data_IF_899892344986
#
_entry.id   IF_899892344986
#
_cell.length_a   1.000
_cell.length_b   1.000
_cell.length_c   1.000
_cell.angle_alpha   90.00
_cell.angle_beta   90.00
_cell.angle_gamma   90.00
#
_symmetry.space_group_name_H-M   'P 1'
#
loop_
_entity.id
_entity.type
_entity.pdbx_description
1 polymer ?
#
# COMPACT_ATOMS: atom_id res chain seq x y z
N UNK A 1 -0.15 -3.83 -15.49
CA UNK A 1 0.22 -4.49 -14.11
C UNK A 1 0.88 -3.93 -13.25
N UNK A 2 0.70 -4.00 -11.94
CA UNK A 2 1.49 -3.09 -10.70
C UNK A 2 2.83 -3.80 -9.82
N UNK A 3 3.86 -3.26 -9.46
CA UNK A 3 5.10 -3.43 -8.82
C UNK A 3 5.19 -2.65 -7.61
N UNK A 4 5.46 -3.65 -6.53
CA UNK A 4 5.83 -3.33 -5.50
C UNK A 4 7.56 -3.10 -5.18
N UNK A 5 8.47 -2.20 -4.49
CA UNK A 5 9.31 -2.58 -4.41
C UNK A 5 9.68 -1.93 -2.99
N UNK A 6 10.42 -2.94 -1.86
CA UNK A 6 10.27 -2.71 -0.60
C UNK A 6 11.79 -2.02 -0.26
N UNK A 7 11.87 -1.50 0.28
CA UNK A 7 13.47 -0.36 0.68
C UNK A 7 14.48 -1.35 1.59
N UNK A 8 15.59 -0.80 1.53
CA UNK A 8 16.67 -1.27 2.24
C UNK A 8 15.99 -1.26 3.55
N UNK A 9 16.20 -2.45 4.44
CA UNK A 9 15.93 -2.74 6.12
C UNK A 9 17.59 -1.74 6.82
N UNK A 10 16.74 -1.35 7.77
CA UNK A 10 18.13 -0.66 8.68
C UNK A 10 18.32 0.58 8.29
N UNK A 11 18.06 1.09 8.10
CA UNK A 11 18.68 2.71 7.23
C UNK A 11 18.00 3.67 8.42
N UNK A 12 18.64 4.53 8.99
CA UNK A 12 18.45 5.40 10.15
C UNK A 12 17.69 6.89 9.96
N UNK A 13 16.82 6.69 8.36
CA UNK A 13 16.35 8.09 8.00
C UNK A 13 14.96 8.01 7.64
N UNK A 14 14.43 6.69 7.62
CA UNK A 14 13.53 6.51 6.90
C UNK A 14 13.10 6.68 5.81
N UNK A 15 14.60 6.99 5.18
CA UNK A 15 14.70 6.32 3.15
C UNK A 15 15.33 5.54 3.24
N UNK A 16 15.28 4.63 1.92
CA UNK A 16 14.53 4.85 0.64
C UNK A 16 13.02 4.39 0.94
N UNK A 17 11.85 5.06 0.79
CA UNK A 17 10.64 4.93 0.67
C UNK A 17 10.34 3.48 0.33
N UNK A 18 9.08 2.67 0.49
CA UNK A 18 8.51 1.74 0.12
C UNK A 18 7.45 2.36 -1.32
N UNK A 19 7.52 1.70 -2.18
CA UNK A 19 6.42 2.32 -3.40
C UNK A 19 5.78 1.17 -4.62
N UNK A 20 5.06 1.43 -4.83
CA UNK A 20 4.15 1.22 -6.29
C UNK A 20 4.49 1.81 -7.23
N UNK A 21 4.29 0.93 -8.36
CA UNK A 21 4.70 1.43 -9.90
C UNK A 21 3.88 1.04 -10.19
N UNK A 22 3.01 1.60 -11.65
CA UNK A 22 2.33 0.88 -12.59
C UNK A 22 3.06 0.69 -13.81
N UNK A 23 4.31 -0.28 -13.93
CA UNK A 23 4.95 -0.63 -14.61
C UNK A 23 4.50 -1.03 -15.99
N UNK A 24 3.77 -1.63 -16.54
CA UNK A 24 3.42 -1.74 -17.38
C UNK A 24 2.84 -0.68 -18.56
N UNK A 25 2.90 0.11 -17.65
CA UNK A 25 2.29 1.79 -18.37
C UNK A 25 3.92 2.30 -19.18
N UNK A 26 4.80 1.88 -18.45
CA UNK A 26 5.93 3.16 -18.83
C UNK A 26 6.99 2.58 -20.46
N UNK A 27 7.20 3.35 -20.72
CA UNK A 27 7.59 3.15 -22.49
C UNK A 27 8.85 2.32 -22.36
N UNK A 28 9.39 2.13 -20.95
CA UNK A 28 10.54 1.57 -21.34
C UNK A 28 10.69 1.00 -19.84
N UNK A 29 12.06 -0.31 -19.68
CA UNK A 29 12.57 -0.86 -18.46
C UNK A 29 12.73 0.31 -17.40
N UNK A 30 11.81 0.40 -16.14
CA UNK A 30 11.96 0.95 -14.88
C UNK A 30 13.48 0.98 -14.53
N UNK A 31 14.28 1.99 -14.49
CA UNK A 31 14.98 1.77 -13.53
C UNK A 31 14.70 2.57 -11.91
N UNK A 32 14.76 2.03 -10.78
CA UNK A 32 14.04 2.71 -9.25
C UNK A 32 15.92 3.25 -8.56
N UNK A 33 16.56 3.05 -9.20
CA UNK A 33 18.04 3.86 -8.36
C UNK A 33 18.97 2.55 -7.51
N UNK A 34 18.30 1.99 -6.86
CA UNK A 34 18.80 1.05 -5.85
C UNK A 34 19.51 0.08 -6.45
N UNK A 35 20.78 -0.44 -6.10
CA UNK A 35 21.73 0.44 -4.71
C UNK A 35 22.47 1.61 -4.75
N UNK A 36 22.71 2.30 -5.90
CA UNK A 36 23.42 3.51 -5.96
C UNK A 36 22.22 5.31 -5.77
N UNK A 37 21.12 5.12 -5.75
CA UNK A 37 20.53 6.14 -5.69
C UNK A 37 18.71 5.74 -5.19
N UNK A 38 18.19 6.69 -4.57
CA UNK A 38 17.10 6.60 -4.00
C UNK A 38 15.74 7.08 -4.84
N UNK A 39 14.47 6.78 -4.38
CA UNK A 39 13.62 6.94 -5.48
C UNK A 39 13.32 7.90 -5.85
N UNK A 40 13.95 9.65 -4.62
CA UNK A 40 13.71 10.80 -5.11
C UNK A 40 15.00 11.55 -5.64
N UNK A 41 15.82 10.66 -6.62
CA UNK A 41 17.00 11.38 -6.91
C UNK A 41 18.28 11.79 -5.99
N UNK A 42 18.17 11.26 -4.88
CA UNK A 42 19.26 11.48 -3.72
C UNK A 42 20.54 10.17 -4.27
N UNK A 43 21.21 10.63 -4.24
CA UNK A 43 22.82 9.42 -4.34
C UNK A 43 22.82 8.75 -2.84
N UNK A 44 22.39 7.46 -2.73
CA UNK A 44 22.60 6.58 -1.54
C UNK A 44 24.37 6.58 -1.93
N UNK A 45 24.90 6.28 -2.68
CA UNK A 45 26.28 5.51 -3.15
C UNK A 45 27.53 6.93 -3.56
N UNK A 46 28.43 7.59 -2.72
CA UNK A 46 28.85 8.67 -3.15
C UNK A 46 29.46 8.60 -4.65
N UNK A 47 28.66 9.89 -5.05
CA UNK A 47 29.50 9.99 -6.76
C UNK A 47 28.42 9.39 -7.78
N UNK A 48 27.00 8.89 -7.46
CA UNK A 48 26.01 8.39 -8.03
C UNK A 48 25.75 9.61 -9.24
N UNK A 49 24.82 9.02 -9.91
CA UNK A 49 24.24 9.60 -10.95
C UNK A 49 22.87 9.35 -11.12
N UNK A 50 22.13 10.04 -10.05
CA UNK A 50 20.28 10.16 -10.04
C UNK A 50 19.89 10.09 -11.10
N UNK A 51 20.38 11.41 -12.09
CA UNK A 51 19.25 12.10 -12.86
C UNK A 51 18.48 11.28 -13.91
N UNK A 52 18.24 9.97 -14.02
CA UNK A 52 17.55 9.38 -14.84
C UNK A 52 16.68 8.41 -13.92
N UNK A 53 16.79 8.17 -12.54
CA UNK A 53 16.50 7.30 -11.98
C UNK A 53 14.78 7.68 -11.63
N UNK A 54 14.11 6.05 -12.12
CA UNK A 54 12.27 6.35 -11.85
C UNK A 54 11.73 7.06 -10.49
N UNK A 55 11.36 8.18 -10.92
CA UNK A 55 10.21 8.56 -9.40
C UNK A 55 9.25 7.51 -9.68
N UNK A 56 8.95 6.96 -8.67
CA UNK A 56 7.74 5.75 -8.81
C UNK A 56 6.20 6.23 -8.71
N UNK A 57 5.39 5.98 -8.73
CA UNK A 57 4.25 6.80 -8.82
C UNK A 57 3.27 6.77 -7.69
N UNK A 58 3.77 6.00 -6.89
CA UNK A 58 2.97 5.99 -5.32
C UNK A 58 4.52 5.47 -4.33
N UNK A 59 3.92 6.23 -3.12
CA UNK A 59 5.21 5.79 -2.13
C UNK A 59 4.55 5.47 -1.13
N UNK A 60 5.31 4.84 0.15
CA UNK A 60 4.66 4.61 1.32
C UNK A 60 6.00 5.04 2.13
N UNK A 61 5.71 4.88 3.92
CA UNK A 61 6.50 5.13 4.45
C UNK A 61 7.74 3.58 4.64
N UNK A 62 8.87 4.22 4.93
CA UNK A 62 10.10 3.34 4.80
C UNK A 62 9.91 2.53 6.19
N UNK A 63 9.64 1.07 5.88
CA UNK A 63 9.63 -0.06 6.53
C UNK A 63 8.23 -0.47 6.80
N UNK A 64 7.44 0.04 5.59
CA UNK A 64 6.09 -0.51 5.43
C UNK A 64 5.76 -1.86 5.09
N UNK A 65 7.13 -2.32 4.29
CA UNK A 65 7.04 -3.79 3.22
C UNK A 65 5.75 -3.68 2.74
N UNK A 66 5.84 -3.10 1.61
CA UNK A 66 4.77 -3.52 0.51
C UNK A 66 5.12 -5.03 -0.02
N UNK A 67 3.78 -5.69 0.06
CA UNK A 67 4.32 -7.21 -0.24
C UNK A 67 3.02 -7.75 -1.25
N UNK A 68 1.76 -6.82 -1.29
CA UNK A 68 0.67 -7.15 -2.28
C UNK A 68 -0.12 -6.19 -2.81
N UNK A 69 -0.74 -6.05 -4.10
CA UNK A 69 -1.23 -5.03 -4.58
C UNK A 69 -2.63 -5.66 -5.43
N UNK A 70 -3.50 -5.19 -5.51
CA UNK A 70 -4.73 -5.48 -6.12
C UNK A 70 -5.22 -4.06 -6.77
N UNK A 71 -5.90 -4.01 -7.90
CA UNK A 71 -6.24 -3.22 -8.45
C UNK A 71 -8.11 -3.40 -8.32
N UNK A 72 -8.64 -2.79 -7.71
CA UNK A 72 -10.14 -2.76 -7.58
C UNK A 72 -10.82 -1.93 -8.78
N UNK A 73 -11.81 -2.77 -9.56
CA UNK A 73 -12.26 -2.21 -11.00
C UNK A 73 -13.55 -0.51 -10.71
N UNK A 74 -13.11 -0.42 -11.60
CA UNK A 74 -14.22 0.96 -11.38
C UNK A 74 -14.90 0.97 -11.47
N UNK A 75 -15.61 -0.72 -12.68
CA UNK A 75 -17.16 -1.60 -12.99
C UNK A 75 -17.38 -3.02 -11.96
N UNK A 76 -16.79 -2.50 -10.91
CA UNK A 76 -16.68 -3.48 -9.79
C UNK A 76 -18.49 -3.97 -9.61
N UNK A 77 -18.64 -5.13 -9.75
CA UNK A 77 -20.32 -5.29 -9.35
C UNK A 77 -20.11 -6.61 -8.30
N UNK A 78 -21.10 -7.15 -8.02
CA UNK A 78 -21.04 -8.52 -6.96
C UNK A 78 -21.97 -8.11 -5.89
N UNK A 79 -22.66 -8.94 -4.93
CA UNK A 79 -23.46 -8.41 -4.34
C UNK A 79 -22.76 -8.03 -2.95
N UNK A 80 -21.29 -8.09 -2.85
CA UNK A 80 -20.36 -6.84 -1.99
C UNK A 80 -19.53 -6.24 -2.19
N UNK A 81 -20.00 -5.72 -3.75
CA UNK A 81 -18.77 -4.46 -4.35
C UNK A 81 -18.80 -3.05 -3.35
N UNK A 82 -17.54 -2.78 -3.13
CA UNK A 82 -17.79 -1.48 -1.81
C UNK A 82 -18.02 -0.60 -2.70
N UNK A 83 -18.70 0.53 -2.19
CA UNK A 83 -19.28 1.59 -2.08
C UNK A 83 -18.52 2.63 -3.30
N UNK A 84 -18.48 3.41 -4.26
CA UNK A 84 -17.92 4.36 -5.17
C UNK A 84 -16.79 4.72 -4.66
N UNK A 85 -16.29 5.42 -3.42
CA UNK A 85 -15.62 5.68 -2.80
C UNK A 85 -13.87 5.03 -3.41
N UNK A 86 -14.29 3.03 -3.33
CA UNK A 86 -13.53 2.32 -3.53
C UNK A 86 -12.80 2.18 -4.25
N UNK A 87 -13.66 2.46 -5.35
CA UNK A 87 -13.35 1.88 -6.91
C UNK A 87 -12.61 2.55 -7.88
N UNK A 88 -12.16 1.87 -9.02
CA UNK A 88 -10.76 2.55 -9.59
C UNK A 88 -9.85 2.93 -8.59
N UNK A 89 -9.14 2.08 -8.05
CA UNK A 89 -8.41 2.25 -7.20
C UNK A 89 -7.61 1.15 -6.54
N UNK A 90 -6.06 1.15 -6.25
CA UNK A 90 -5.34 0.69 -5.85
C UNK A 90 -5.54 -0.08 -4.22
N UNK A 91 -5.76 -1.34 -3.43
CA UNK A 91 -5.18 -2.30 -2.41
C UNK A 91 -3.99 -1.68 -2.39
N UNK A 92 -2.71 -2.11 -1.27
CA UNK A 92 -1.96 -1.92 -1.04
C UNK A 92 -1.45 -2.58 0.35
N UNK A 93 -1.13 -3.90 0.69
CA UNK A 93 -0.50 -4.84 1.58
C UNK A 93 0.28 -4.39 1.76
N UNK A 94 0.42 -3.36 3.38
CA UNK A 94 1.89 -2.77 3.88
C UNK A 94 2.57 -4.47 4.86
N UNK A 95 2.97 -5.30 4.78
CA UNK A 95 3.58 -6.25 5.86
C UNK A 95 3.74 -5.62 7.23
N UNK A 96 4.38 -4.47 7.32
CA UNK A 96 4.91 -3.97 8.49
C UNK A 96 6.30 -3.71 9.12
N UNK A 97 7.12 -3.20 9.92
CA UNK A 97 8.13 -3.44 10.16
C UNK A 97 8.59 -4.21 11.69
N UNK A 98 9.80 -5.04 11.24
CA UNK A 98 10.23 -6.16 11.98
C UNK A 98 10.68 -5.51 13.18
N UNK A 99 11.38 -3.76 13.12
CA UNK A 99 11.80 -3.52 14.21
C UNK A 99 11.00 -2.95 15.37
N UNK A 100 11.61 -2.77 17.02
CA UNK A 100 10.62 -2.33 17.74
C UNK A 100 10.81 -0.70 17.75
N UNK A 101 11.39 -0.12 17.31
CA UNK A 101 11.96 1.55 17.21
C UNK A 101 13.08 1.47 17.97
N UNK A 102 14.30 0.77 17.85
CA UNK A 102 14.98 0.95 18.59
C UNK A 102 15.86 2.02 17.79
N UNK A 103 16.82 2.67 18.12
CA UNK A 103 18.24 3.58 17.61
C UNK A 103 17.07 4.41 17.23
N UNK A 104 15.75 4.93 17.20
CA UNK A 104 14.53 6.29 16.23
C UNK A 104 14.50 5.59 15.18
N UNK A 105 14.36 4.32 14.64
CA UNK A 105 14.01 3.52 13.57
C UNK A 105 12.47 4.09 13.35
N UNK A 106 11.69 4.62 12.08
CA UNK A 106 10.16 4.96 12.74
C UNK A 106 9.64 3.29 12.47
N UNK A 107 8.59 3.13 13.79
CA UNK A 107 7.70 1.65 13.32
C UNK A 107 6.60 1.82 12.48
N UNK A 108 6.35 0.90 11.70
CA UNK A 108 5.32 0.97 10.61
C UNK A 108 4.18 -0.02 11.04
N UNK A 109 2.83 -0.12 11.54
CA UNK A 109 1.78 -0.84 11.21
C UNK A 109 1.90 -1.71 10.38
N UNK A 110 1.76 -2.92 10.06
CA UNK A 110 0.64 -3.65 9.05
C UNK A 110 -0.46 -3.45 8.92
N UNK A 111 -0.95 -2.78 8.01
CA UNK A 111 -2.45 -2.40 7.23
C UNK A 111 -2.92 -2.44 5.51
N UNK A 112 -3.64 -2.24 5.28
CA UNK A 112 -3.72 -2.53 4.17
C UNK A 112 -4.17 -1.11 3.48
N UNK A 113 -4.01 -0.40 2.69
CA UNK A 113 -3.54 1.12 1.93
C UNK A 113 -4.97 1.21 0.93
N UNK A 114 -5.30 1.90 0.51
CA UNK A 114 -6.15 2.39 -0.57
C UNK A 114 -5.37 3.74 -1.17
N UNK A 115 -5.13 3.32 -2.56
CA UNK A 115 -4.26 4.68 -3.36
C UNK A 115 -5.73 4.75 -4.55
N UNK A 116 -6.43 6.08 -3.74
CA UNK A 116 -7.23 6.44 -5.32
C UNK A 116 -6.97 6.70 -6.34
N UNK A 117 -7.01 6.19 -7.81
CA UNK A 117 -6.77 6.17 -8.80
C UNK A 117 -7.44 7.31 -9.67
N UNK A 118 -6.83 7.90 -10.74
CA UNK A 118 -7.47 8.91 -11.68
C UNK A 118 -7.41 8.24 -13.22
N UNK A 119 -8.05 6.92 -14.06
CA UNK A 119 -7.86 6.01 -14.63
C UNK A 119 -6.39 5.05 -14.45
N UNK A 120 -5.10 5.13 -14.93
CA UNK A 120 -4.14 4.29 -14.35
C UNK A 120 -3.24 5.01 -13.30
N UNK A 121 -3.36 6.54 -13.37
CA UNK A 121 -2.22 7.26 -12.29
C UNK A 121 -3.17 7.17 -11.13
N UNK A 122 -2.17 7.57 -10.43
CA UNK A 122 -2.83 8.19 -8.89
C UNK A 122 -3.40 9.44 -8.82
N UNK A 123 -4.53 9.44 -8.02
CA UNK A 123 -4.85 11.03 -7.98
C UNK A 123 -4.16 11.69 -7.45
N UNK A 124 -3.44 11.48 -6.60
CA UNK A 124 -2.43 12.50 -6.21
C UNK A 124 -1.15 12.35 -5.83
N UNK A 125 0.23 13.21 -6.48
CA UNK A 125 0.81 13.08 -7.30
C UNK A 125 1.96 12.71 -5.24
N UNK A 126 2.97 12.44 -5.94
CA UNK A 126 4.19 11.65 -4.70
C UNK A 126 4.36 13.43 -4.18
N UNK A 127 4.75 13.36 -2.62
CA UNK A 127 5.03 14.44 -1.74
C UNK A 127 6.23 13.79 -0.81
N UNK A 128 7.29 14.06 -1.28
CA UNK A 128 8.40 13.80 -0.24
C UNK A 128 8.51 14.00 0.85
N UNK A 129 7.68 15.28 1.05
CA UNK A 129 7.42 15.39 2.57
C UNK A 129 6.41 14.90 3.34
N UNK A 130 6.14 13.79 2.94
CA UNK A 130 4.50 13.30 3.36
C UNK A 130 3.92 12.22 2.78
N UNK A 131 5.05 11.16 2.91
CA UNK A 131 4.69 9.56 2.21
C UNK A 131 3.55 9.39 2.60
N UNK A 132 2.45 9.76 2.99
CA UNK A 132 0.80 9.25 3.37
C UNK A 132 -0.23 10.03 2.72
N UNK A 133 0.72 10.83 1.86
CA UNK A 133 -0.49 12.18 1.44
C UNK A 133 -1.60 11.52 -0.14
N UNK A 134 -0.96 10.22 0.17
CA UNK A 134 -1.39 9.75 -1.97
C UNK A 134 -2.47 8.17 -1.25
N UNK A 135 -2.43 7.88 -0.26
CA UNK A 135 -3.58 7.13 0.13
C UNK A 135 -4.70 7.35 1.72
N UNK A 136 -5.08 6.33 1.84
CA UNK A 136 -5.87 6.27 2.80
C UNK A 136 -5.44 4.79 3.83
N UNK A 137 -5.90 4.59 5.04
CA UNK A 137 -5.90 3.33 5.55
C UNK A 137 -7.08 2.75 5.48
N UNK A 138 -7.00 1.14 4.56
CA UNK A 138 -8.08 0.50 4.42
C UNK A 138 -8.67 -0.31 5.24
N UNK A 139 -7.77 -0.66 5.64
CA UNK A 139 -7.58 -2.33 7.20
C UNK A 139 -6.92 -2.02 8.07
N UNK A 140 -7.36 -1.76 9.09
CA UNK A 140 -6.11 -1.44 10.58
C UNK A 140 -6.17 -2.36 11.44
N UNK A 141 -5.27 -2.20 12.73
CA UNK A 141 -5.73 -3.39 13.85
C UNK A 141 -4.95 -4.42 13.66
N UNK A 142 -3.85 -4.76 13.17
CA UNK A 142 -2.58 -5.68 12.76
C UNK A 142 -1.95 -5.43 14.44
N UNK A 143 -1.60 -4.93 14.84
CA UNK A 143 -0.89 -4.32 15.95
C UNK A 143 -1.79 -3.70 17.01
N UNK A 144 -1.30 -4.12 18.37
CA UNK A 144 -2.40 -3.63 19.08
C UNK A 144 -2.11 -2.58 19.99
N UNK A 145 -2.23 -2.37 20.98
CA UNK A 145 -2.04 -0.83 21.77
C UNK A 145 -0.58 -1.07 22.61
N UNK A 146 -0.11 -2.49 22.96
CA UNK A 146 1.26 -2.12 23.38
C UNK A 146 2.26 -2.70 22.58
N UNK A 147 1.89 -2.44 20.87
CA UNK A 147 2.95 -2.41 20.02
C UNK A 147 3.07 -3.94 19.51
N UNK A 148 2.38 -5.08 19.83
CA UNK A 148 2.42 -6.02 19.75
C UNK A 148 1.78 -6.99 18.37
N UNK A 149 2.38 -7.12 17.46
CA UNK A 149 2.36 -7.82 16.10
C UNK A 149 1.01 -8.91 16.51
N UNK A 150 -0.13 -8.39 16.09
CA UNK A 150 -1.13 -9.86 15.99
C UNK A 150 -2.25 -10.32 15.03
N UNK A 151 -1.32 -9.63 13.66
CA UNK A 151 -1.40 -10.12 12.23
C UNK A 151 -0.47 -9.55 11.62
N UNK A 152 0.01 -10.08 10.14
CA UNK A 152 0.87 -9.07 9.37
C UNK A 152 0.31 -9.40 7.85
N UNK A 153 -0.39 -8.23 7.39
CA UNK A 153 -1.44 -8.58 6.25
C UNK A 153 -0.05 -8.42 4.74
N UNK A 154 -0.42 -9.77 3.98
CA UNK A 154 0.66 -10.27 2.44
C UNK A 154 -0.26 -9.79 1.29
N UNK A 155 -0.65 -11.25 0.94
CA UNK A 155 -1.24 -11.35 -0.44
C UNK A 155 -2.42 -10.48 -0.61
N UNK A 156 -3.34 -10.08 -1.60
CA UNK A 156 -4.59 -8.94 -1.65
C UNK A 156 -4.84 -9.65 -2.66
N UNK A 157 -6.49 -9.40 -2.65
CA UNK A 157 -7.07 -9.99 -4.37
C UNK A 157 -8.96 -9.72 -4.17
N UNK A 158 -8.72 -9.46 -5.47
CA UNK A 158 -10.60 -8.74 -5.76
C UNK A 158 -11.28 -9.91 -5.46
N UNK A 159 -12.51 -10.59 -4.87
CA UNK A 159 -13.13 -11.77 -5.21
C UNK A 159 -14.51 -11.40 -6.44
N UNK A 160 -15.00 -12.26 -7.14
CA UNK A 160 -15.55 -11.76 -8.31
C UNK A 160 -16.96 -11.27 -7.76
N UNK A 161 -17.44 -11.60 -6.26
CA UNK A 161 -18.54 -10.86 -5.72
C UNK A 161 -18.18 -9.09 -5.21
N UNK A 162 -16.86 -8.86 -5.37
CA UNK A 162 -16.82 -7.20 -4.78
C UNK A 162 -15.88 -7.39 -4.18
N UNK A 163 -15.85 -8.46 -3.05
CA UNK A 163 -15.04 -8.50 -1.77
C UNK A 163 -13.40 -8.72 -1.80
N UNK A 164 -13.29 -8.16 -0.78
CA UNK A 164 -11.13 -8.13 -0.96
C UNK A 164 -11.06 -9.15 0.07
N UNK A 165 -9.95 -10.01 -0.31
CA UNK A 165 -9.15 -10.88 0.41
C UNK A 165 -7.78 -10.39 0.80
N UNK A 166 -7.80 -10.67 2.01
CA UNK A 166 -6.19 -9.99 2.55
C UNK A 166 -5.52 -11.19 3.48
N UNK A 167 -4.39 -11.56 2.84
CA UNK A 167 -3.92 -12.75 3.70
C UNK A 167 -2.93 -12.24 4.83
N UNK A 168 -2.61 -13.20 6.17
CA UNK A 168 -1.89 -13.11 7.00
C UNK A 168 -1.24 -14.10 7.72
N UNK A 169 0.05 -13.73 6.99
CA UNK A 169 1.20 -14.84 7.16
C UNK A 169 1.41 -14.97 8.81
N UNK A 170 1.52 -14.68 10.11
CA UNK A 170 1.70 -14.35 11.09
C UNK A 170 0.55 -15.04 11.73
N UNK A 171 -0.55 -14.96 11.30
CA UNK A 171 -1.88 -15.69 11.85
C UNK A 171 -2.18 -17.06 11.14
N UNK A 172 -1.67 -17.27 9.64
CA UNK A 172 -2.04 -18.11 8.99
C UNK A 172 -3.73 -17.60 8.86
N UNK A 173 -4.67 -16.70 8.71
CA UNK A 173 -5.59 -16.70 8.11
C UNK A 173 -5.62 -15.60 6.83
N UNK A 174 -6.88 -15.98 6.29
CA UNK A 174 -7.24 -15.49 4.86
C UNK A 174 -8.57 -14.89 5.82
N UNK A 175 -8.33 -12.98 5.83
CA UNK A 175 -9.51 -12.12 6.17
C UNK A 175 -10.55 -11.98 4.55
N UNK A 176 -11.88 -12.17 4.52
CA UNK A 176 -12.67 -11.71 3.57
C UNK A 176 -13.44 -10.29 4.30
N UNK A 177 -12.87 -9.05 3.21
CA UNK A 177 -13.79 -8.02 3.52
C UNK A 177 -14.40 -7.76 2.72
N UNK A 178 -15.57 -7.43 3.30
CA UNK A 178 -17.03 -6.65 2.15
C UNK A 178 -18.01 -5.78 3.15
N UNK A 179 -19.05 -4.91 2.50
CA UNK A 179 -19.66 -4.12 2.84
C UNK A 179 -21.04 -5.10 3.92
N UNK A 180 -21.05 -4.48 5.25
CA UNK A 180 -22.24 -4.73 6.04
C UNK A 180 -23.34 -4.79 4.85
N UNK A 181 -24.22 -5.70 5.07
CA UNK A 181 -25.73 -5.81 4.80
C UNK A 181 -26.18 -4.51 5.07
N UNK A 182 -26.12 -3.12 4.91
CA UNK A 182 -27.01 -2.22 6.05
C UNK A 182 -28.56 -3.14 6.04
N UNK A 183 -28.90 -3.20 7.50
CA UNK A 183 -30.20 -4.18 8.14
C UNK A 183 -30.82 -3.13 7.21
N UNK A 184 -31.60 -3.47 6.25
CA UNK A 184 -32.96 -3.35 5.69
C UNK A 184 -33.98 -3.74 6.62
N UNK A 185 -33.89 -2.83 7.49
CA UNK A 185 -35.55 -2.60 8.17
C UNK A 185 -35.55 -0.96 9.48
N UNK A 186 -36.40 -0.16 9.58
CA UNK A 186 -37.73 -1.03 9.54
C UNK A 186 -38.64 0.22 8.93
N UNK A 187 -39.84 0.05 8.43
CA UNK A 187 -41.49 0.88 8.00
C UNK A 187 -41.73 1.32 9.54
N UNK A 188 -41.61 2.61 9.65
CA UNK A 188 -42.29 3.14 10.44
C UNK A 188 -44.09 3.76 9.27
N UNK A 189 -44.62 2.63 9.84
CA UNK A 189 -46.09 2.74 8.88
C UNK A 189 -46.90 4.35 9.83
N UNK A 190 -47.94 4.86 8.77
CA UNK A 190 -48.71 5.87 9.91
C UNK A 190 -48.99 5.61 10.97
#
# INVERSE_FOLDING_TARGET
MWAGGAGQDNLPQGHPYEYADPVSTRAAPADYGWPDCEENHVAYTPGANCSNVVVPAVVFPAYSTIIGVAVYPTSQTGAYAFPAAWRGGLFASMHGSWHAGSNGVPIAPPHVAFVPLNGSAPARAVNWNDPTAQWNDFLTGFQNASGARIGRSTGVAVGPQGSLFVADDATGNIYRIRPSALATSAKVRR
#
